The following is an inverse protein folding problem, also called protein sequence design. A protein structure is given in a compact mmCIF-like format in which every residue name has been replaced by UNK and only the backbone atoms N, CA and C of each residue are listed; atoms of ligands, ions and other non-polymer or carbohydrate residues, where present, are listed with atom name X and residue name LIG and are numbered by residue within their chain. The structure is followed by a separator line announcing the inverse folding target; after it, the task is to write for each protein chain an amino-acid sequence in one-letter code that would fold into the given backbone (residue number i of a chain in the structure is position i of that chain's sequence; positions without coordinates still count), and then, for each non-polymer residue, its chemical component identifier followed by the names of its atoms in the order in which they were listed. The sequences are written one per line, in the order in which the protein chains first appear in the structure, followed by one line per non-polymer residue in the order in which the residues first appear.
data_IF_630461737708
#
_entry.id   IF_630461737708
#
_cell.length_a   1.000
_cell.length_b   1.000
_cell.length_c   1.000
_cell.angle_alpha   90.00
_cell.angle_beta   90.00
_cell.angle_gamma   90.00
#
_symmetry.space_group_name_H-M   'P 1'
#
loop_
_entity.id
_entity.type
_entity.pdbx_description
1 polymer ?
#
# COMPACT_ATOMS: atom_id res chain seq x y z
N UNK A 1 7.55 -15.95 -7.05
CA UNK A 1 7.59 -17.28 -6.23
C UNK A 1 8.67 -17.29 -5.13
N UNK A 2 9.78 -16.63 -4.53
CA UNK A 2 10.60 -17.07 -3.38
C UNK A 2 9.45 -16.36 -2.11
N UNK A 3 8.87 -15.32 -2.13
CA UNK A 3 7.70 -15.36 -1.24
C UNK A 3 6.65 -15.74 -1.48
N UNK A 4 6.45 -16.92 -1.98
CA UNK A 4 4.85 -17.52 -1.71
C UNK A 4 5.56 -19.00 -1.20
N UNK A 5 6.81 -18.94 -1.34
CA UNK A 5 7.16 -20.58 -1.19
C UNK A 5 8.27 -20.51 0.06
N UNK A 6 8.18 -19.31 0.46
CA UNK A 6 9.49 -18.73 1.74
C UNK A 6 10.72 -18.83 1.74
N UNK A 7 11.52 -19.00 0.55
CA UNK A 7 13.13 -19.19 -0.11
C UNK A 7 13.44 -17.98 0.40
N UNK A 8 12.99 -17.06 0.92
CA UNK A 8 13.57 -15.82 0.96
C UNK A 8 13.75 -14.67 2.28
N UNK A 9 13.21 -15.84 3.54
CA UNK A 9 13.87 -15.61 4.76
C UNK A 9 14.76 -14.88 5.22
N UNK A 10 14.73 -13.95 6.36
CA UNK A 10 16.18 -13.20 6.78
C UNK A 10 16.64 -14.16 7.61
N UNK A 11 17.70 -13.76 7.84
CA UNK A 11 18.35 -14.12 8.77
C UNK A 11 18.19 -13.34 10.27
N UNK A 12 18.43 -13.84 11.74
CA UNK A 12 17.92 -12.92 12.42
C UNK A 12 19.17 -11.89 12.49
N UNK A 13 20.50 -11.80 12.04
CA UNK A 13 21.24 -10.84 11.93
C UNK A 13 20.41 -9.79 10.88
N UNK A 14 20.15 -9.95 9.88
CA UNK A 14 19.35 -9.41 8.58
C UNK A 14 18.53 -8.59 9.64
N UNK A 15 17.31 -8.89 10.53
CA UNK A 15 15.88 -8.76 10.71
C UNK A 15 16.83 -7.85 12.26
N UNK A 16 17.54 -7.74 12.46
CA UNK A 16 18.62 -6.76 13.76
C UNK A 16 18.52 -5.63 12.80
N UNK A 17 19.40 -5.92 11.99
CA UNK A 17 19.80 -4.67 10.97
C UNK A 17 18.55 -3.56 10.65
N UNK A 18 17.77 -4.68 10.39
CA UNK A 18 16.55 -3.73 9.23
C UNK A 18 15.67 -3.26 10.54
N UNK A 19 15.47 -4.05 11.73
CA UNK A 19 14.42 -3.12 12.77
C UNK A 19 15.30 -1.91 13.13
N UNK A 20 16.73 -2.12 13.42
CA UNK A 20 17.84 -0.96 13.97
C UNK A 20 17.60 0.36 12.74
N UNK A 21 17.90 0.02 11.73
CA UNK A 21 17.21 1.07 10.48
C UNK A 21 16.03 1.68 10.06
N UNK A 22 15.37 0.80 9.93
CA UNK A 22 13.81 1.37 10.51
C UNK A 22 13.21 2.36 11.78
N UNK A 23 14.10 1.93 12.91
CA UNK A 23 14.09 2.85 14.05
C UNK A 23 14.87 4.17 13.66
N UNK A 24 16.20 4.14 13.32
CA UNK A 24 16.71 5.15 12.99
C UNK A 24 16.12 5.98 12.07
N UNK A 25 14.90 5.90 10.99
CA UNK A 25 14.46 6.26 9.93
C UNK A 25 13.30 6.73 10.65
N UNK A 26 12.33 6.25 11.22
CA UNK A 26 11.59 6.76 12.28
C UNK A 26 12.05 7.84 13.43
N UNK A 27 12.79 7.71 14.22
CA UNK A 27 13.66 8.76 14.69
C UNK A 27 13.71 10.04 13.85
N UNK A 28 14.09 10.00 12.86
CA UNK A 28 14.40 11.08 11.48
C UNK A 28 13.32 11.72 10.89
N UNK A 29 12.74 11.40 10.92
CA UNK A 29 11.42 11.69 10.46
C UNK A 29 10.32 12.39 11.85
N UNK A 30 10.67 12.03 12.62
CA UNK A 30 10.30 12.65 14.17
C UNK A 30 10.85 14.29 14.55
N UNK A 31 12.39 14.22 14.31
CA UNK A 31 13.33 14.76 14.37
C UNK A 31 12.29 16.35 13.19
N UNK A 32 12.05 15.83 12.00
CA UNK A 32 11.04 16.62 11.11
C UNK A 32 9.45 17.25 11.68
N UNK A 33 9.33 16.64 12.53
CA UNK A 33 8.00 16.96 12.81
C UNK A 33 6.58 15.76 12.57
N UNK A 34 7.44 14.81 11.43
CA UNK A 34 6.66 13.83 10.81
C UNK A 34 6.68 12.45 11.61
N UNK A 35 5.14 12.35 11.66
CA UNK A 35 4.97 10.42 12.42
C UNK A 35 5.22 9.49 11.04
N UNK A 36 6.06 8.32 11.21
CA UNK A 36 6.09 7.64 10.05
C UNK A 36 5.02 6.14 10.47
N UNK A 37 4.70 6.12 9.76
CA UNK A 37 3.63 4.28 9.47
C UNK A 37 3.95 3.24 8.64
N UNK A 38 4.38 2.24 8.44
CA UNK A 38 4.54 1.56 7.71
C UNK A 38 3.72 0.53 7.10
N UNK A 39 3.60 0.52 6.16
CA UNK A 39 1.98 -0.25 5.26
C UNK A 39 2.50 -1.39 4.57
N UNK A 40 2.44 -2.85 4.94
CA UNK A 40 2.76 -3.86 3.96
C UNK A 40 1.87 -4.95 3.50
N UNK A 41 1.66 -4.78 2.35
CA UNK A 41 0.69 -5.65 1.55
C UNK A 41 1.16 -6.94 0.95
N UNK A 42 -0.02 -7.54 1.05
CA UNK A 42 0.51 -8.93 0.43
C UNK A 42 0.24 -9.37 -1.17
N UNK A 43 1.26 -10.21 -1.92
CA UNK A 43 1.33 -10.58 -2.59
C UNK A 43 0.09 -10.88 -3.65
N UNK A 44 -0.58 -10.69 -4.63
CA UNK A 44 -1.80 -11.41 -4.79
C UNK A 44 -1.95 -13.07 -4.77
N UNK A 45 -1.04 -13.79 -5.51
CA UNK A 45 -0.71 -15.09 -5.09
C UNK A 45 -1.11 -15.42 -3.93
N UNK A 46 -0.58 -14.80 -3.05
CA UNK A 46 -0.61 -15.38 -1.48
C UNK A 46 -2.10 -15.37 -1.10
N UNK A 47 -2.74 -14.31 -1.50
CA UNK A 47 -4.84 -13.93 -0.76
C UNK A 47 -5.24 -15.50 -2.17
N UNK A 48 -4.75 -15.48 -3.35
CA UNK A 48 -5.22 -16.03 -4.31
C UNK A 48 -5.20 -17.47 -4.56
N UNK A 49 -4.23 -18.17 -3.36
CA UNK A 49 -3.21 -19.45 -3.47
C UNK A 49 -3.88 -20.33 -3.59
N UNK A 50 -5.39 -20.43 -3.77
CA UNK A 50 -6.22 -21.30 -4.20
C UNK A 50 -6.37 -21.36 -5.53
N UNK A 51 -6.43 -20.38 -6.40
CA UNK A 51 -6.04 -20.11 -7.82
C UNK A 51 -4.70 -20.35 -8.70
N UNK A 52 -3.67 -20.72 -7.54
CA UNK A 52 -2.53 -21.05 -8.13
C UNK A 52 -2.20 -22.55 -8.91
N UNK A 53 -1.55 -22.52 -10.07
CA UNK A 53 -1.09 -23.44 -10.70
C UNK A 53 -0.33 -25.03 -9.55
N UNK A 54 -1.20 -25.92 -9.63
CA UNK A 54 -1.16 -26.93 -8.51
C UNK A 54 0.62 -27.67 -8.29
N UNK A 55 1.21 -26.99 -9.68
CA UNK A 55 2.56 -27.45 -9.80
C UNK A 55 3.60 -26.72 -8.51
N UNK A 56 2.92 -25.31 -7.74
CA UNK A 56 3.41 -24.48 -6.67
C UNK A 56 3.24 -24.75 -5.71
N UNK A 57 2.18 -26.11 -5.43
CA UNK A 57 1.88 -26.52 -4.18
C UNK A 57 1.18 -25.54 -3.16
N UNK A 58 1.89 -25.41 -1.76
CA UNK A 58 0.61 -24.70 -1.03
C UNK A 58 1.20 -23.49 -0.80
N UNK A 59 1.04 -21.97 -0.65
CA UNK A 59 2.27 -21.09 0.18
C UNK A 59 2.76 -21.79 1.40
N UNK A 60 3.63 -20.89 1.68
CA UNK A 60 4.00 -21.49 2.24
C UNK A 60 3.97 -20.53 4.12
N UNK A 61 3.78 -21.52 5.05
CA UNK A 61 3.22 -20.71 6.42
C UNK A 61 3.87 -19.99 7.59
N UNK A 62 5.13 -19.84 6.89
CA UNK A 62 6.31 -18.49 7.23
C UNK A 62 6.92 -18.74 5.88
N UNK A 63 6.98 -17.16 5.61
CA UNK A 63 7.63 -16.30 4.47
C UNK A 63 8.03 -14.92 5.08
N UNK A 64 8.67 -14.58 4.02
CA UNK A 64 9.22 -13.05 4.63
C UNK A 64 8.49 -11.98 5.10
N UNK A 65 7.42 -11.61 4.39
CA UNK A 65 6.38 -10.27 4.66
C UNK A 65 6.16 -10.57 6.36
N UNK A 66 5.91 -12.21 6.83
CA UNK A 66 5.10 -12.58 7.73
C UNK A 66 6.32 -12.12 8.89
N UNK A 67 7.36 -13.07 8.12
CA UNK A 67 8.54 -12.70 9.34
C UNK A 67 8.99 -11.77 9.37
N UNK A 68 9.49 -10.47 8.69
CA UNK A 68 9.88 -9.09 9.24
C UNK A 68 8.43 -8.59 9.86
N UNK A 69 7.13 -8.74 9.69
CA UNK A 69 6.29 -8.19 10.50
C UNK A 69 6.34 -8.24 11.73
N UNK A 70 6.60 -9.70 11.99
CA UNK A 70 6.24 -10.14 13.55
C UNK A 70 7.19 -10.04 13.90
N UNK A 71 8.96 -9.78 14.00
CA UNK A 71 9.75 -9.13 13.99
C UNK A 71 9.79 -7.83 14.63
N UNK A 72 9.40 -6.98 13.65
CA UNK A 72 9.36 -5.53 13.84
C UNK A 72 8.42 -5.49 15.09
N UNK A 73 7.27 -5.82 14.64
CA UNK A 73 6.40 -5.37 16.11
C UNK A 73 6.68 -6.27 17.09
N UNK A 74 7.29 -7.29 17.40
CA UNK A 74 8.20 -8.06 19.02
C UNK A 74 9.51 -6.42 19.01
N UNK A 75 10.05 -6.13 18.30
CA UNK A 75 11.87 -5.75 18.78
C UNK A 75 11.49 -4.11 18.47
N UNK A 76 10.76 -3.42 18.19
CA UNK A 76 10.12 -1.99 17.84
C UNK A 76 9.31 -1.39 18.81
N UNK A 77 9.16 -0.04 18.65
CA UNK A 77 7.91 0.91 18.77
C UNK A 77 7.13 1.17 17.36
N UNK A 78 7.46 1.01 16.59
CA UNK A 78 6.84 1.28 14.98
C UNK A 78 5.96 1.06 14.68
N UNK A 79 5.27 1.61 14.29
CA UNK A 79 3.63 2.01 13.83
C UNK A 79 3.60 1.13 12.31
N UNK A 80 3.27 0.31 12.43
CA UNK A 80 2.47 -0.99 11.16
C UNK A 80 1.93 -1.66 11.27
N UNK A 81 1.44 -1.30 9.76
CA UNK A 81 -0.27 -2.13 9.12
C UNK A 81 0.54 -3.25 8.15
N UNK A 82 -0.25 -4.40 8.70
CA UNK A 82 0.38 -5.54 8.00
C UNK A 82 -1.60 -5.70 7.33
N UNK A 83 -1.64 -5.80 6.04
CA UNK A 83 -3.04 -5.62 5.43
C UNK A 83 -3.00 -7.03 5.27
N UNK A 84 -2.30 -8.09 5.48
CA UNK A 84 -2.35 -9.41 5.20
C UNK A 84 -3.88 -10.34 5.43
N UNK A 85 -3.91 -10.12 6.56
CA UNK A 85 -4.89 -11.02 7.48
C UNK A 85 -6.41 -10.24 7.22
N UNK A 86 -6.93 -9.28 7.08
CA UNK A 86 -7.57 -8.64 7.04
C UNK A 86 -7.92 -8.96 5.35
N UNK A 87 -7.10 -8.54 4.16
CA UNK A 87 -7.64 -8.86 2.81
C UNK A 87 -8.08 -10.56 2.82
N UNK A 88 -6.69 -11.60 3.36
CA UNK A 88 -6.84 -13.13 3.61
C UNK A 88 -8.13 -13.53 4.11
N UNK A 89 -8.87 -13.14 5.23
CA UNK A 89 -9.96 -13.09 5.97
C UNK A 89 -11.18 -12.70 5.21
N UNK A 90 -11.22 -11.67 4.63
CA UNK A 90 -12.07 -11.19 3.78
C UNK A 90 -12.64 -12.12 2.61
N UNK A 91 -11.23 -12.33 1.70
CA UNK A 91 -11.93 -13.25 0.79
C UNK A 91 -11.94 -14.73 0.81
N UNK A 92 -11.41 -15.38 1.88
CA UNK A 92 -11.90 -16.07 2.34
C UNK A 92 -13.50 -16.50 2.86
N UNK A 93 -14.21 -15.38 3.61
CA UNK A 93 -15.34 -15.13 3.87
C UNK A 93 -16.43 -14.68 2.29
N UNK A 94 -15.81 -13.77 1.56
CA UNK A 94 -16.63 -13.83 0.53
C UNK A 94 -15.85 -13.97 -0.85
N UNK A 95 -15.48 -15.11 -0.83
CA UNK A 95 -14.61 -15.59 -1.88
C UNK A 95 -15.57 -15.36 -3.56
N UNK A 96 -16.49 -15.07 -3.60
CA UNK A 96 -17.25 -14.39 -4.97
C UNK A 96 -16.94 -13.03 -5.23
N UNK A 97 -16.42 -12.02 -4.19
CA UNK A 97 -15.73 -10.74 -4.26
C UNK A 97 -14.60 -10.90 -4.94
N UNK A 98 -13.79 -10.14 -5.62
CA UNK A 98 -12.98 -10.30 -6.37
C UNK A 98 -12.17 -8.54 -5.88
N UNK A 99 -10.94 -9.23 -5.10
CA UNK A 99 -10.36 -8.13 -4.67
C UNK A 99 -9.04 -7.94 -5.05
N UNK A 100 -9.05 -8.49 -6.18
CA UNK A 100 -8.02 -8.18 -7.13
C UNK A 100 -7.95 -8.58 -8.41
N UNK A 101 -7.45 -8.10 -9.22
CA UNK A 101 -7.76 -7.35 -10.63
C UNK A 101 -7.00 -9.23 -11.09
N UNK A 102 -7.63 -9.98 -12.08
CA UNK A 102 -7.15 -11.54 -12.57
C UNK A 102 -6.19 -11.08 -13.61
N UNK A 103 -6.03 -9.80 -14.52
CA UNK A 103 -5.05 -9.64 -15.49
C UNK A 103 -4.10 -8.75 -14.83
N UNK A 104 -4.09 -8.23 -14.07
CA UNK A 104 -3.06 -7.45 -13.45
C UNK A 104 -2.89 -8.29 -11.64
N UNK A 105 -1.17 -7.43 -11.99
CA UNK A 105 -0.73 -7.51 -10.39
C UNK A 105 -1.13 -7.10 -9.12
N UNK A 106 -1.77 -5.86 -9.35
CA UNK A 106 -2.75 -5.11 -8.04
C UNK A 106 -4.38 -5.33 -7.47
N UNK A 107 -4.09 -5.26 -6.47
CA UNK A 107 -5.79 -4.94 -6.14
C UNK A 107 -6.40 -4.13 -6.67
N UNK A 108 -7.89 -4.27 -6.91
CA UNK A 108 -8.71 -3.64 -7.36
C UNK A 108 -9.12 -2.47 -6.57
N UNK A 109 -10.18 -1.55 -6.57
CA UNK A 109 -10.49 -0.17 -5.68
C UNK A 109 -11.42 -0.86 -4.53
N UNK A 110 -11.65 -2.09 -4.36
CA UNK A 110 -12.34 -2.93 -3.27
C UNK A 110 -11.14 -3.33 -2.52
N UNK A 111 -10.54 -4.43 -2.90
CA UNK A 111 -9.21 -4.49 -2.32
C UNK A 111 -8.27 -3.36 -1.55
N UNK A 112 -8.11 -2.27 -2.33
CA UNK A 112 -7.37 -1.28 -2.05
C UNK A 112 -8.35 -0.80 -0.77
N UNK A 113 -9.69 -0.33 -0.68
CA UNK A 113 -10.28 -0.02 0.13
C UNK A 113 -10.35 -0.62 1.17
N UNK A 114 -10.34 -2.20 1.22
CA UNK A 114 -10.24 -3.13 2.66
C UNK A 114 -8.87 -3.21 3.26
N UNK A 115 -8.25 -2.86 2.84
CA UNK A 115 -6.53 -1.93 3.37
C UNK A 115 -6.60 -0.88 3.73
N UNK A 116 -6.90 0.10 2.94
CA UNK A 116 -6.76 1.82 3.30
C UNK A 116 -7.89 1.66 4.84
N UNK A 117 -8.38 1.12 4.92
CA UNK A 117 -9.60 1.17 6.14
C UNK A 117 -8.95 0.70 7.42
N UNK A 118 -8.07 -0.30 7.23
CA UNK A 118 -7.14 -0.52 8.24
C UNK A 118 -6.15 0.07 8.08
N UNK A 119 -5.55 1.14 7.57
CA UNK A 119 -4.53 2.10 7.48
C UNK A 119 -5.30 3.45 8.27
N UNK A 120 -5.95 3.83 7.62
CA UNK A 120 -7.09 4.73 8.16
C UNK A 120 -7.12 4.73 9.64
N UNK A 121 -7.46 3.35 10.30
CA UNK A 121 -7.19 3.32 11.60
C UNK A 121 -6.63 3.63 12.35
N UNK A 122 -5.69 3.23 11.86
CA UNK A 122 -3.25 3.32 12.16
C UNK A 122 -3.65 4.25 12.63
N UNK A 123 -4.05 5.57 11.45
CA UNK A 123 -3.85 7.23 11.15
C UNK A 123 -4.88 7.55 12.16
N UNK A 124 -6.23 7.05 13.37
CA UNK A 124 -7.27 7.73 13.73
C UNK A 124 -8.11 8.05 12.89
N UNK A 125 -8.34 7.69 11.69
CA UNK A 125 -9.46 8.69 10.70
C UNK A 125 -10.54 7.06 10.85
N UNK A 126 -11.00 7.07 10.12
CA UNK A 126 -12.45 5.83 10.79
C UNK A 126 -13.19 5.92 8.68
N UNK A 127 -12.87 4.84 8.65
CA UNK A 127 -14.03 4.21 6.64
C UNK A 127 -14.88 3.34 7.26
N UNK A 128 -15.91 3.55 6.79
CA UNK A 128 -17.17 2.79 7.28
C UNK A 128 -16.46 1.34 6.81
N UNK A 129 -17.44 -0.17 7.31
CA UNK A 129 -17.55 -1.27 7.02
C UNK A 129 -17.65 -1.53 6.01
N UNK A 130 -16.53 -2.36 4.09
CA UNK A 130 -16.96 -2.94 3.17
C UNK A 130 -18.69 -3.38 3.02
N UNK A 131 -19.27 -4.00 3.86
CA UNK A 131 -20.57 -3.96 3.82
C UNK A 131 -21.37 -2.79 3.93
N UNK A 132 -20.97 -1.74 4.47
CA UNK A 132 -21.30 -0.53 4.04
C UNK A 132 -21.07 0.55 2.64
N UNK A 133 -20.35 -0.12 1.71
CA UNK A 133 -20.44 0.85 0.83
C UNK A 133 -20.66 0.40 -0.63
N UNK A 134 -20.92 1.00 -1.38
CA UNK A 134 -21.93 0.86 -2.97
C UNK A 134 -20.14 0.61 -3.94
N UNK A 135 -20.16 -0.76 -4.61
CA UNK A 135 -19.10 -0.89 -6.16
C UNK A 135 -20.18 -0.61 -7.08
N UNK A 136 -19.62 0.70 -7.84
CA UNK A 136 -20.00 0.83 -8.92
C UNK A 136 -18.61 -0.02 -10.14
N UNK A 137 -19.26 0.35 -11.43
CA UNK A 137 -18.38 -0.33 -12.86
C UNK A 137 -17.36 0.60 -13.02
N UNK A 138 -16.55 0.84 -13.27
CA UNK A 138 -15.38 1.46 -13.68
C UNK A 138 -14.67 1.22 -14.93
N UNK A 139 -13.69 2.74 -14.95
CA UNK A 139 -13.00 2.53 -16.88
C UNK A 139 -11.99 1.29 -16.69
N UNK A 140 -12.08 0.49 -16.91
CA UNK A 140 -10.95 -0.63 -16.89
C UNK A 140 -9.72 0.18 -17.45
N UNK A 141 -8.70 -0.18 -16.82
CA UNK A 141 -6.98 -0.27 -16.84
C UNK A 141 -6.62 -0.90 -18.17
N UNK A 142 -5.32 -0.73 -18.55
CA UNK A 142 -4.53 -1.14 -19.14
C UNK A 142 -3.97 -2.06 -18.24
N UNK A 143 -4.44 -4.04 -17.78
CA UNK A 143 -3.80 -4.58 -17.28
C UNK A 143 -2.38 -4.86 -17.54
N UNK A 144 -1.71 -4.80 -16.14
CA UNK A 144 0.14 -5.25 -16.35
C UNK A 144 0.37 -6.62 -16.83
N UNK A 145 0.04 -7.46 -16.16
CA UNK A 145 0.19 -8.81 -17.02
C UNK A 145 -0.28 -9.17 -18.07
N UNK A 146 -1.20 -8.54 -18.55
CA UNK A 146 -1.71 -8.58 -19.77
C UNK A 146 -0.89 -8.03 -20.66
N UNK A 147 -0.35 -6.85 -20.36
CA UNK A 147 0.85 -6.11 -21.18
C UNK A 147 1.88 -7.07 -21.24
N UNK A 148 2.54 -7.36 -20.50
CA UNK A 148 3.77 -8.35 -19.76
C UNK A 148 3.47 -9.42 -21.13
N UNK A 149 2.41 -9.74 -21.40
CA UNK A 149 1.91 -10.76 -22.15
C UNK A 149 1.83 -10.33 -23.28
N UNK A 150 1.97 -9.27 -23.80
CA UNK A 150 1.41 -9.10 -24.96
C UNK A 150 0.10 -8.76 -25.61
N UNK A 151 -1.27 -8.97 -24.97
CA UNK A 151 -2.38 -9.82 -24.86
C UNK A 151 -3.26 -8.62 -23.87
N UNK A 152 -2.86 -7.10 -24.03
CA UNK A 152 -3.68 -6.11 -23.29
C UNK A 152 -4.93 -5.56 -24.01
N UNK A 153 -4.76 -6.22 -25.65
CA UNK A 153 -6.23 -5.87 -26.49
C UNK A 153 -7.07 -7.35 -26.49
N UNK A 154 -6.56 -8.16 -25.95
CA UNK A 154 -7.65 -9.35 -25.77
C UNK A 154 -7.89 -10.04 -24.11
N UNK A 155 -7.02 -9.60 -23.35
CA UNK A 155 -7.06 -10.10 -21.91
C UNK A 155 -8.11 -8.64 -21.35
N UNK A 156 -8.96 -8.30 -21.73
CA UNK A 156 -9.62 -6.54 -21.23
C UNK A 156 -10.87 -7.04 -20.07
N UNK A 157 -11.79 -8.64 -20.14
CA UNK A 157 -12.35 -8.81 -19.30
C UNK A 157 -12.23 -9.35 -18.08
N UNK A 158 -12.16 -8.03 -17.41
CA UNK A 158 -11.57 -8.11 -16.16
C UNK A 158 -12.34 -7.21 -14.80
N UNK A 159 -13.48 -7.38 -13.84
CA UNK A 159 -13.92 -5.85 -13.29
C UNK A 159 -13.14 -4.74 -12.75
N UNK A 160 -13.58 -3.85 -12.90
CA UNK A 160 -13.16 -2.38 -12.36
C UNK A 160 -13.68 -1.89 -11.70
N UNK A 161 -14.31 -2.43 -10.20
CA UNK A 161 -14.90 -1.92 -9.55
C UNK A 161 -14.79 -0.82 -9.05
N UNK A 162 -15.03 0.33 -8.57
CA UNK A 162 -14.96 1.57 -8.15
C UNK A 162 -16.20 1.54 -6.71
N UNK A 163 -15.22 2.06 -5.37
CA UNK A 163 -16.12 1.84 -4.42
C UNK A 163 -16.51 3.37 -3.96
N UNK A 164 -17.62 3.35 -3.74
CA UNK A 164 -18.67 4.92 -3.73
C UNK A 164 -19.37 4.59 -2.49
N UNK A 165 -19.83 5.87 -1.83
CA UNK A 165 -20.96 5.72 -0.57
C UNK A 165 -19.73 5.56 0.60
N UNK A 166 -18.65 5.59 1.20
CA UNK A 166 -17.86 5.41 1.98
C UNK A 166 -17.44 6.50 2.28
N UNK A 167 -18.01 7.78 1.97
CA UNK A 167 -17.53 9.43 2.37
C UNK A 167 -18.77 10.62 1.68
N UNK A 168 -19.12 11.53 2.18
CA UNK A 168 -19.58 12.40 1.18
C UNK A 168 -18.75 13.67 1.05
N UNK A 169 -17.42 13.61 1.56
CA UNK A 169 -16.48 14.42 1.27
C UNK A 169 -15.71 14.35 -0.28
N UNK A 170 -15.31 15.16 -0.46
CA UNK A 170 -14.58 15.23 -1.98
C UNK A 170 -13.19 15.63 -1.55
N UNK A 171 -12.83 15.54 -2.89
CA UNK A 171 -11.02 16.44 -2.56
C UNK A 171 -10.80 16.89 -4.10
N UNK A 172 -10.44 17.83 -4.12
CA UNK A 172 -9.73 18.47 -5.80
C UNK A 172 -7.91 17.47 -5.88
N UNK A 173 -8.20 16.97 -7.05
CA UNK A 173 -6.59 16.62 -7.30
C UNK A 173 -6.01 16.92 -8.40
N UNK A 174 -4.90 17.27 -8.30
CA UNK A 174 -3.51 17.44 -9.07
C UNK A 174 -2.13 16.84 -8.91
N UNK A 175 -1.96 16.99 -10.57
CA UNK A 175 -0.46 15.56 -10.94
C UNK A 175 0.76 16.81 -10.97
N UNK A 176 1.76 16.90 -10.23
CA UNK A 176 3.10 17.25 -10.60
C UNK A 176 4.08 16.42 -10.94
N UNK A 177 5.07 17.03 -11.84
CA UNK A 177 6.19 16.53 -12.47
C UNK A 177 5.81 15.75 -14.18
N UNK A 178 6.66 14.99 -14.97
CA UNK A 178 6.69 14.47 -15.93
C UNK A 178 7.08 13.53 -15.65
N UNK A 179 6.86 12.46 -17.16
CA UNK A 179 7.12 10.84 -17.34
C UNK A 179 7.39 10.59 -15.56
N UNK A 180 8.42 9.91 -15.38
CA UNK A 180 8.86 8.55 -14.25
C UNK A 180 8.47 9.55 -13.00
N UNK A 181 8.24 10.95 -12.60
CA UNK A 181 8.61 11.73 -11.29
C UNK A 181 6.81 12.12 -11.05
N UNK A 182 5.70 11.43 -11.61
CA UNK A 182 4.53 11.71 -11.35
C UNK A 182 4.17 11.93 -9.81
N UNK A 183 3.62 12.83 -9.13
CA UNK A 183 2.89 12.75 -7.76
C UNK A 183 1.59 13.38 -7.66
N UNK A 184 1.11 12.95 -6.97
CA UNK A 184 -0.59 12.98 -6.70
C UNK A 184 -0.43 14.28 -5.53
N UNK A 185 -1.13 14.73 -5.56
CA UNK A 185 -1.57 15.80 -4.45
C UNK A 185 -3.31 15.93 -4.85
N UNK A 186 -3.76 15.98 -3.02
CA UNK A 186 -5.08 16.13 -3.14
C UNK A 186 -5.11 17.22 -1.70
N UNK A 187 -6.13 17.46 -1.93
CA UNK A 187 -6.99 18.92 -1.08
C UNK A 187 -8.23 18.78 -0.42
N UNK A 188 -8.59 18.43 0.67
CA UNK A 188 -10.43 18.05 0.97
C UNK A 188 -10.25 19.48 1.75
N UNK A 189 -11.33 20.01 1.45
CA UNK A 189 -12.30 21.38 1.74
C UNK A 189 -13.40 21.11 2.83
N UNK A 190 -13.12 19.50 3.29
CA UNK A 190 -14.32 19.36 4.73
C UNK A 190 -13.63 20.03 5.67
N UNK A 191 -14.68 20.12 6.70
CA UNK A 191 -14.28 20.65 8.02
C UNK A 191 -13.87 19.09 8.95
N UNK A 192 -14.13 18.18 8.44
CA UNK A 192 -14.39 16.84 9.16
C UNK A 192 -12.81 16.42 8.72
N UNK A 193 -12.53 17.11 8.19
CA UNK A 193 -10.44 16.52 7.74
C UNK A 193 -9.90 16.70 8.54
N UNK A 194 -8.61 15.41 8.38
CA UNK A 194 -7.94 15.95 9.40
C UNK A 194 -6.81 16.54 9.15
N UNK A 195 -6.89 18.12 9.94
CA UNK A 195 -5.71 19.12 9.65
C UNK A 195 -4.16 18.72 9.72
N UNK A 196 -3.89 17.73 9.28
CA UNK A 196 -2.91 17.27 9.48
C UNK A 196 -2.47 16.90 8.00
N UNK A 197 -1.30 17.56 7.35
CA UNK A 197 -0.75 16.61 6.00
C UNK A 197 -0.62 15.34 5.92
N UNK A 198 -0.56 14.81 5.32
CA UNK A 198 -0.19 13.41 5.00
C UNK A 198 0.33 13.25 3.69
N UNK A 199 2.04 12.67 3.91
CA UNK A 199 2.89 11.95 2.43
C UNK A 199 2.53 10.65 2.56
N UNK A 200 2.03 10.01 1.26
CA UNK A 200 2.05 8.80 0.63
C UNK A 200 2.97 8.60 -0.16
N UNK A 201 4.49 7.71 0.66
CA UNK A 201 5.24 7.27 -0.04
C UNK A 201 4.83 5.79 -0.28
N UNK A 202 5.01 5.18 -1.69
CA UNK A 202 5.00 3.93 -2.19
C UNK A 202 4.97 3.50 -2.80
N UNK A 203 4.58 2.36 -3.71
CA UNK A 203 4.53 1.90 -5.07
C UNK A 203 3.32 2.06 -5.68
N UNK A 204 2.77 1.70 -6.85
CA UNK A 204 1.89 1.75 -7.54
C UNK A 204 0.70 0.92 -6.37
N UNK A 205 0.62 0.38 -5.54
CA UNK A 205 -0.52 -0.09 -4.68
C UNK A 205 -1.00 1.04 -3.76
N UNK A 206 0.05 2.23 -3.42
CA UNK A 206 -0.51 3.44 -2.99
C UNK A 206 -1.16 4.20 -3.77
N UNK A 207 -1.45 3.75 -4.62
CA UNK A 207 -1.79 4.98 -5.47
C UNK A 207 -3.63 4.41 -5.23
N UNK A 208 -3.86 3.37 -4.98
CA UNK A 208 -5.52 2.93 -5.29
C UNK A 208 -5.74 3.53 -3.71
N UNK A 209 -5.13 3.91 -2.62
CA UNK A 209 -4.91 3.98 -1.43
C UNK A 209 -5.38 4.98 -1.23
N UNK A 210 -4.90 6.38 -1.98
CA UNK A 210 -4.43 7.73 -2.20
C UNK A 210 -6.26 8.36 -2.31
N UNK A 211 -6.86 7.67 -3.13
CA UNK A 211 -8.42 8.39 -3.26
C UNK A 211 -9.26 8.57 -1.98
N UNK A 212 -8.59 7.36 -1.04
CA UNK A 212 -9.66 7.00 0.32
C UNK A 212 -9.32 8.41 1.43
N UNK A 213 -7.64 8.20 1.34
CA UNK A 213 -7.02 8.73 2.32
C UNK A 213 -7.07 10.90 1.92
N UNK A 214 -7.08 10.79 0.47
CA UNK A 214 -7.29 12.28 0.14
C UNK A 214 -8.58 12.70 0.37
N UNK A 215 -9.82 11.86 0.97
CA UNK A 215 -10.81 12.44 1.79
C UNK A 215 -10.62 12.75 3.22
N UNK A 216 -9.87 11.99 3.55
CA UNK A 216 -9.57 12.18 5.23
C UNK A 216 -8.64 13.04 6.01
N UNK A 217 -7.54 13.77 5.14
CA UNK A 217 -6.95 14.63 5.20
C UNK A 217 -7.16 16.24 4.02
N UNK A 218 -6.64 17.10 4.88
CA UNK A 218 -6.92 18.61 4.34
C UNK A 218 -6.10 18.49 3.16
N UNK A 219 -4.77 17.62 3.44
CA UNK A 219 -3.87 17.80 2.03
C UNK A 219 -3.16 15.81 2.49
N UNK A 220 -3.45 15.66 0.92
CA UNK A 220 -2.67 14.52 0.83
C UNK A 220 -1.60 14.35 -0.09
N UNK A 221 -0.68 14.01 0.02
CA UNK A 221 -0.02 13.40 -1.07
C UNK A 221 0.78 11.94 -1.68
N UNK A 222 0.55 11.59 -2.15
CA UNK A 222 1.65 10.75 -3.12
C UNK A 222 2.16 10.67 -3.91
N UNK A 223 3.33 10.23 -3.30
CA UNK A 223 5.08 10.21 -3.94
C UNK A 223 5.22 8.76 -4.39
N UNK A 224 5.10 8.03 -5.41
CA UNK A 224 6.05 6.92 -5.89
C UNK A 224 7.22 6.86 -5.32
N UNK A 225 7.77 6.04 -4.44
CA UNK A 225 9.48 5.95 -4.10
C UNK A 225 10.31 6.25 -4.19
N UNK A 226 9.84 5.66 -5.79
CA UNK A 226 12.13 5.77 -6.73
C UNK A 226 12.21 7.56 -6.89
N UNK A 227 10.85 8.12 -6.63
CA UNK A 227 10.85 9.77 -6.82
C UNK A 227 11.59 10.28 -5.28
N UNK A 228 11.24 9.59 -4.19
CA UNK A 228 11.27 10.26 -3.06
C UNK A 228 12.15 10.80 -2.55
N UNK A 229 13.02 12.40 -2.57
CA UNK A 229 13.74 12.89 -1.75
C UNK A 229 13.64 13.56 -0.64
N UNK A 230 15.04 14.04 0.20
CA UNK A 230 14.59 14.53 1.17
C UNK A 230 13.47 16.22 0.86
N UNK A 231 13.76 16.38 -0.19
CA UNK A 231 13.04 17.67 -0.99
C UNK A 231 11.95 17.75 -0.60
N UNK A 232 11.03 16.32 -1.08
CA UNK A 232 9.97 16.50 -1.30
C UNK A 232 9.21 16.24 0.22
N UNK A 233 9.50 15.90 1.20
CA UNK A 233 9.24 16.01 2.99
C UNK A 233 9.79 17.71 2.70
N UNK A 234 10.92 18.17 2.59
CA UNK A 234 10.40 19.75 2.80
C UNK A 234 9.77 20.52 2.50
N UNK A 235 9.12 19.86 1.33
CA UNK A 235 8.47 21.32 0.18
C UNK A 235 6.84 20.88 1.14
N UNK A 236 6.75 19.79 1.35
CA UNK A 236 5.29 18.90 1.93
C UNK A 236 4.85 19.37 3.14
N UNK A 237 5.75 19.63 4.06
CA UNK A 237 5.77 19.35 5.72
C UNK A 237 4.57 18.65 5.85
N UNK A 238 4.40 17.28 5.77
CA UNK A 238 3.85 16.64 6.51
C UNK A 238 3.79 16.09 7.88
N UNK A 239 2.93 16.21 8.77
CA UNK A 239 2.80 15.83 10.06
C UNK A 239 2.28 14.26 10.14
N UNK A 240 1.67 13.66 8.78
CA UNK A 240 1.82 12.51 8.75
C UNK A 240 2.53 11.76 7.61
N UNK A 241 3.42 10.71 7.68
CA UNK A 241 4.25 9.73 6.60
C UNK A 241 3.90 8.63 6.88
N UNK A 242 3.37 7.97 5.74
CA UNK A 242 3.22 6.61 5.64
C UNK A 242 3.82 5.98 4.12
N UNK A 243 4.15 4.54 5.10
CA UNK A 243 5.62 4.10 3.68
C UNK A 243 4.93 2.60 3.50
N UNK A 244 4.48 2.71 1.97
CA UNK A 244 3.74 1.53 1.89
C UNK A 244 4.36 0.75 0.52
N UNK A 245 4.88 -0.41 0.98
CA UNK A 245 5.07 -1.67 0.13
C UNK A 245 4.59 -2.73 0.02
N UNK A 246 4.22 -3.79 -1.47
CA UNK A 246 3.61 -4.61 -1.73
C UNK A 246 5.09 -5.53 -1.31
N UNK A 247 4.56 -6.64 -0.60
CA UNK A 247 5.40 -8.20 -0.46
C UNK A 247 6.69 -8.08 -1.53
N UNK A 248 6.83 -8.71 -2.32
CA UNK A 248 7.95 -8.85 -3.14
C UNK A 248 8.82 -7.73 -3.52
N UNK A 249 8.62 -6.19 -3.05
CA UNK A 249 8.85 -5.38 -2.81
C UNK A 249 10.45 -5.16 -1.52
N UNK A 250 9.29 -6.03 -0.45
CA UNK A 250 10.17 -5.86 1.10
C UNK A 250 11.53 -5.58 1.08
N UNK A 251 12.46 -6.71 0.31
CA UNK A 251 14.30 -6.17 0.52
C UNK A 251 14.28 -4.45 0.01
N UNK A 252 13.14 -3.79 -0.78
CA UNK A 252 13.96 -2.77 -0.65
C UNK A 252 13.79 -1.71 0.58
N UNK A 253 12.99 -1.95 1.30
CA UNK A 253 13.11 -1.59 3.07
C UNK A 253 14.52 -1.23 3.77
N UNK A 254 15.39 -2.02 3.21
CA UNK A 254 16.90 -2.39 3.50
C UNK A 254 17.55 -0.66 3.33
N UNK A 255 17.27 -0.20 2.84
CA UNK A 255 17.95 1.17 1.70
C UNK A 255 16.89 2.53 2.21
N UNK A 256 15.70 2.09 3.18
CA UNK A 256 14.74 3.11 3.11
C UNK A 256 15.66 4.19 4.37
N UNK A 257 15.43 5.55 4.09
CA UNK A 257 15.65 6.45 5.03
C UNK A 257 15.16 7.59 4.90
N UNK A 258 14.93 8.72 5.61
CA UNK A 258 14.46 10.10 5.47
C UNK A 258 15.17 11.08 3.92
N UNK A 259 16.21 10.68 3.67
CA UNK A 259 16.97 11.02 2.47
C UNK A 259 16.47 10.72 1.15
N UNK A 260 16.31 9.16 1.05
CA UNK A 260 15.91 8.69 -0.14
C UNK A 260 14.82 7.26 0.38
N UNK A 261 13.96 6.85 -0.35
CA UNK A 261 13.58 5.45 -0.44
C UNK A 261 14.84 4.71 -0.88
N UNK A 262 15.23 4.66 -1.68
CA UNK A 262 16.31 3.66 -2.66
C UNK A 262 17.42 4.67 -3.21
N UNK A 263 18.60 3.83 -3.59
CA UNK A 263 19.86 4.08 -4.01
C UNK A 263 19.38 4.18 -5.37
N UNK A 264 20.55 4.71 -6.11
CA UNK A 264 20.52 4.76 -7.72
C UNK A 264 21.07 3.30 -8.28
#
# INVERSE_FOLDING_TARGET
MKDYLGENLYTEEELQTLASKLNQAAADFEKKGAHLTFVFNPNKSRIYADQMPAAYGKPAENYRLKQVVQYLKANTKLDIVDTSDVLADYHKKNPQNQIYFKYDTHWNSFGSYIATRLLAQGLKRSLPSPDAVSIQDGKHPIYDLARMLHLQDVLTEDPAPIVSGYTDRTYESQMSGEGAEIMIHGSCASPEADARKLLLIGDSYGTFMFRFLATEFVQTTYCHYSQYHRDVLEAEKPQEVVFELVERNLSLLNSFSIDRAFPQ
#
